data_IF_149409248394
#
_entry.id   IF_149409248394
#
_cell.length_a   1.000
_cell.length_b   1.000
_cell.length_c   1.000
_cell.angle_alpha   90.00
_cell.angle_beta   90.00
_cell.angle_gamma   90.00
#
_symmetry.space_group_name_H-M   'P 1'
#
loop_
_entity.id
_entity.type
_entity.pdbx_description
1 polymer ?
#
# COMPACT_ATOMS: atom_id res chain seq x y z
N UNK A 1 -12.87 8.72 3.59
CA UNK A 1 -12.02 8.98 2.52
C UNK A 1 -10.38 8.53 2.40
N UNK A 2 -10.01 7.99 1.51
CA UNK A 2 -8.77 7.85 0.92
C UNK A 2 -7.91 9.49 1.42
N UNK A 3 -7.82 10.47 0.79
CA UNK A 3 -7.85 11.68 0.84
C UNK A 3 -7.13 11.97 2.91
N UNK A 4 -8.30 11.56 3.67
CA UNK A 4 -8.39 11.96 5.09
C UNK A 4 -6.98 10.97 5.36
N UNK A 5 -6.54 9.71 5.26
CA UNK A 5 -5.79 9.00 5.73
C UNK A 5 -4.46 9.81 5.21
N UNK A 6 -3.97 9.56 3.94
CA UNK A 6 -3.05 10.76 3.29
C UNK A 6 -2.79 12.28 4.27
N UNK A 7 -3.89 13.00 4.55
CA UNK A 7 -3.91 14.19 5.35
C UNK A 7 -3.34 13.92 6.72
N UNK A 8 -4.06 12.83 7.36
CA UNK A 8 -3.47 12.36 8.66
C UNK A 8 -2.08 11.86 8.89
N UNK A 9 -1.29 11.29 7.67
CA UNK A 9 -0.16 10.68 7.69
C UNK A 9 0.88 11.69 7.53
N UNK A 10 0.58 12.64 6.73
CA UNK A 10 1.49 13.97 6.46
C UNK A 10 1.37 14.68 7.47
N UNK A 11 0.03 14.96 8.58
CA UNK A 11 0.48 16.20 9.35
C UNK A 11 1.09 15.17 10.51
N UNK A 12 0.88 13.94 10.76
CA UNK A 12 1.61 13.02 11.58
C UNK A 12 3.22 13.11 11.21
N UNK A 13 4.02 13.32 10.30
CA UNK A 13 5.17 13.47 9.64
C UNK A 13 5.41 14.81 9.90
N UNK A 14 4.84 15.60 9.72
CA UNK A 14 4.97 17.03 10.08
C UNK A 14 5.33 17.53 11.53
N UNK A 15 4.33 16.61 12.46
CA UNK A 15 4.26 16.67 13.82
C UNK A 15 5.86 15.96 14.34
N UNK A 16 6.20 14.57 14.22
CA UNK A 16 7.24 14.34 14.00
C UNK A 16 8.61 15.05 13.95
N UNK A 17 8.45 15.94 12.59
CA UNK A 17 9.59 16.62 12.33
C UNK A 17 9.98 17.44 13.23
N UNK A 18 9.02 18.20 13.79
CA UNK A 18 9.08 19.54 15.10
C UNK A 18 9.56 19.00 16.03
N UNK A 19 8.86 17.93 16.80
CA UNK A 19 9.77 17.08 17.79
C UNK A 19 10.90 16.87 17.51
N UNK A 20 11.60 16.30 16.10
CA UNK A 20 13.45 16.28 16.34
C UNK A 20 13.90 17.74 16.33
N UNK A 21 13.57 18.73 15.64
CA UNK A 21 14.10 20.45 15.68
C UNK A 21 13.79 20.48 17.38
N UNK A 22 12.80 20.00 18.37
CA UNK A 22 13.07 20.55 19.50
C UNK A 22 13.79 19.91 20.48
N UNK A 23 14.49 18.30 20.13
CA UNK A 23 15.07 17.53 20.66
C UNK A 23 16.54 18.55 19.88
N UNK A 24 17.09 19.24 19.12
CA UNK A 24 18.18 19.80 18.44
C UNK A 24 17.90 21.01 19.40
N UNK A 25 17.19 21.28 19.34
CA UNK A 25 17.14 22.77 20.53
C UNK A 25 17.38 22.34 21.57
N UNK A 26 16.91 21.53 22.42
CA UNK A 26 17.28 21.06 23.51
C UNK A 26 18.92 20.88 23.83
N UNK A 27 19.65 19.90 22.56
CA UNK A 27 20.54 19.60 22.83
C UNK A 27 22.04 21.36 22.51
N UNK A 28 21.31 21.63 22.10
CA UNK A 28 22.04 22.98 21.42
C UNK A 28 22.05 23.97 23.18
N UNK A 29 20.87 23.74 23.54
CA UNK A 29 20.91 24.27 25.41
C UNK A 29 21.64 23.80 26.10
N UNK A 30 22.29 22.31 25.78
CA UNK A 30 22.85 21.46 26.68
C UNK A 30 22.14 20.55 27.72
N UNK A 31 20.87 20.61 27.61
CA UNK A 31 19.74 20.37 28.68
C UNK A 31 19.60 18.48 28.49
N UNK A 32 20.22 18.21 27.45
CA UNK A 32 19.68 16.80 27.26
C UNK A 32 21.51 16.39 27.06
N UNK A 33 21.48 14.93 27.97
CA UNK A 33 22.47 14.06 27.63
C UNK A 33 22.81 13.43 26.55
N UNK A 34 23.96 13.25 26.05
CA UNK A 34 23.78 12.30 24.96
C UNK A 34 23.34 11.44 24.62
N UNK A 35 23.25 10.70 25.85
CA UNK A 35 22.62 9.06 25.21
C UNK A 35 21.13 9.34 25.70
N UNK A 36 20.51 10.64 25.95
CA UNK A 36 19.21 11.04 25.73
C UNK A 36 18.60 11.78 24.35
N UNK A 37 19.74 12.45 23.84
CA UNK A 37 19.92 12.92 22.35
C UNK A 37 19.49 11.91 21.75
N UNK A 38 20.55 10.92 21.68
CA UNK A 38 20.79 9.82 20.60
C UNK A 38 19.49 8.85 20.62
N UNK A 39 19.18 8.22 21.64
CA UNK A 39 17.61 7.64 22.25
C UNK A 39 16.44 8.24 21.69
N UNK A 40 16.13 9.61 21.71
CA UNK A 40 15.23 10.55 21.12
C UNK A 40 15.15 10.48 19.72
N UNK A 41 16.24 10.87 18.96
CA UNK A 41 16.73 10.54 17.41
C UNK A 41 16.41 9.18 17.03
N UNK A 42 16.92 8.14 17.66
CA UNK A 42 16.35 6.96 16.79
C UNK A 42 15.20 6.58 16.73
N UNK A 43 14.39 7.02 18.04
CA UNK A 43 13.21 6.50 18.20
C UNK A 43 12.39 7.91 17.22
N UNK A 44 12.32 8.46 16.70
CA UNK A 44 11.75 9.29 15.82
C UNK A 44 11.86 9.39 14.88
N UNK A 45 13.26 8.59 14.22
CA UNK A 45 13.59 8.19 12.59
C UNK A 45 13.23 6.90 12.10
N UNK A 46 13.04 6.43 13.26
CA UNK A 46 11.46 5.19 13.45
C UNK A 46 10.14 5.25 12.45
N UNK A 47 9.88 6.26 13.64
CA UNK A 47 8.81 6.98 13.42
C UNK A 47 8.30 7.80 11.79
N UNK A 48 9.65 8.41 11.65
CA UNK A 48 9.29 9.06 10.55
C UNK A 48 9.36 7.92 9.47
N UNK A 49 10.21 6.91 9.12
CA UNK A 49 10.54 5.76 8.62
C UNK A 49 9.05 4.81 8.66
N UNK A 50 8.11 4.56 9.44
CA UNK A 50 6.93 3.82 9.64
C UNK A 50 5.57 5.03 8.91
N UNK A 51 6.01 6.35 9.08
CA UNK A 51 4.74 7.30 8.41
C UNK A 51 5.19 7.54 7.10
N UNK A 52 6.47 7.19 6.87
CA UNK A 52 6.96 7.58 5.04
C UNK A 52 6.86 6.78 4.40
N UNK A 53 6.49 5.03 4.75
CA UNK A 53 6.35 3.39 3.96
C UNK A 53 4.41 3.58 3.99
N UNK A 54 3.95 4.43 5.25
CA UNK A 54 2.86 3.96 5.37
C UNK A 54 1.81 4.79 4.24
N UNK A 55 2.73 6.07 4.28
CA UNK A 55 1.71 6.65 3.28
C UNK A 55 2.23 6.89 1.55
N UNK A 56 3.23 6.10 1.32
CA UNK A 56 3.78 5.44 0.16
C UNK A 56 2.42 4.29 0.08
N UNK A 57 2.36 3.13 0.95
CA UNK A 57 1.48 1.91 0.34
C UNK A 57 0.34 2.31 -0.19
N UNK A 58 -0.17 3.17 0.43
CA UNK A 58 -1.54 3.61 -0.44
C UNK A 58 -1.93 4.19 -1.56
N UNK A 59 -0.85 4.57 -2.41
CA UNK A 59 -0.75 4.38 -3.94
C UNK A 59 -0.08 3.43 -4.28
N UNK A 60 -0.69 2.13 -4.00
CA UNK A 60 -0.19 0.55 -4.73
C UNK A 60 -1.23 0.03 -4.35
N UNK A 61 -2.55 -0.04 -4.16
CA UNK A 61 -2.95 -0.98 -3.75
C UNK A 61 -4.31 -0.24 -4.86
N UNK A 62 -4.13 -0.65 -6.24
CA UNK A 62 -4.92 -1.17 -7.51
C UNK A 62 -5.11 -2.40 -7.52
N UNK A 63 -5.96 -3.09 -7.04
CA UNK A 63 -6.35 -4.47 -6.83
C UNK A 63 -7.03 -4.47 -8.72
N UNK A 64 -6.34 -5.54 -9.16
CA UNK A 64 -6.82 -5.90 -10.89
C UNK A 64 -7.61 -5.97 -10.55
N UNK A 65 -8.96 -5.05 -11.00
CA UNK A 65 -10.19 -5.87 -12.00
C UNK A 65 -9.95 -7.39 -12.71
N UNK A 66 -9.98 -8.57 -12.29
CA UNK A 66 -9.81 -9.90 -12.69
C UNK A 66 -11.58 -9.49 -13.76
N UNK A 67 -11.03 -9.12 -15.06
CA UNK A 67 -12.21 -9.28 -16.27
C UNK A 67 -12.62 -10.48 -15.99
N UNK A 68 -13.73 -11.23 -15.36
CA UNK A 68 -14.33 -12.66 -16.18
C UNK A 68 -14.80 -12.38 -17.14
N UNK A 69 -14.10 -12.70 -18.21
CA UNK A 69 -14.17 -12.83 -19.81
C UNK A 69 -15.47 -14.23 -19.80
N UNK A 70 -16.45 -13.78 -19.99
CA UNK A 70 -17.96 -14.71 -20.54
C UNK A 70 -17.56 -14.81 -21.94
N UNK A 71 -16.53 -15.99 -21.99
CA UNK A 71 -16.52 -16.39 -23.68
C UNK A 71 -17.45 -17.73 -23.55
N UNK A 72 -18.69 -17.36 -24.22
CA UNK A 72 -19.76 -18.45 -24.25
C UNK A 72 -18.94 -18.99 -25.72
N UNK A 73 -18.42 -20.02 -25.56
CA UNK A 73 -18.04 -21.20 -26.43
C UNK A 73 -19.37 -21.77 -27.30
N UNK A 74 -20.05 -21.14 -27.84
CA UNK A 74 -21.01 -22.25 -28.28
C UNK A 74 -20.34 -23.85 -29.32
N UNK A 75 -19.86 -24.60 -29.15
CA UNK A 75 -19.42 -25.35 -29.32
C UNK A 75 -20.42 -26.78 -30.19
N UNK A 76 -21.01 -25.80 -31.53
CA UNK A 76 -22.49 -26.77 -32.07
C UNK A 76 -20.99 -28.03 -32.70
N UNK A 77 -21.46 -28.97 -31.91
CA UNK A 77 -20.86 -30.45 -32.02
C UNK A 77 -22.22 -31.11 -33.19
N UNK A 78 -21.99 -30.83 -34.70
CA UNK A 78 -22.44 -31.56 -35.74
C UNK A 78 -22.22 -32.78 -35.27
N UNK A 79 -22.54 -33.73 -34.78
CA UNK A 79 -22.01 -35.34 -35.22
C UNK A 79 -23.27 -35.94 -36.09
N UNK A 80 -23.12 -36.19 -37.16
CA UNK A 80 -23.93 -36.80 -38.09
C UNK A 80 -23.12 -38.08 -38.09
N UNK A 81 -24.37 -39.04 -37.76
CA UNK A 81 -23.99 -40.36 -38.87
C UNK A 81 -25.06 -41.30 -38.13
N UNK A 82 -26.06 -42.26 -39.33
CA UNK A 82 -26.35 -43.22 -39.36
C UNK A 82 -27.01 -43.69 -40.24
N UNK A 83 -27.23 -44.36 -40.98
CA UNK A 83 -27.17 -45.57 -41.91
C UNK A 83 -27.83 -46.25 -41.50
N UNK A 84 -29.01 -46.12 -43.07
CA UNK A 84 -28.77 -47.87 -43.28
C UNK A 84 -29.68 -47.91 -44.68
N UNK A 85 -28.69 -47.95 -45.73
CA UNK A 85 -29.77 -48.18 -47.13
C UNK A 85 -29.52 -49.77 -47.11
N UNK A 86 -30.39 -50.66 -47.60
CA UNK A 86 -30.59 -51.66 -48.13
C UNK A 86 -32.36 -52.08 -48.47
N UNK A 87 -32.53 -51.57 -49.82
CA UNK A 87 -32.66 -52.65 -50.59
C UNK A 87 -34.03 -53.49 -51.15
N UNK A 88 -34.49 -53.67 -52.00
CA UNK A 88 -35.52 -54.40 -52.52
C UNK A 88 -36.71 -54.78 -51.75
#
# INVERSE_FOLDING_TARGET
>A
TNADRRRYVEIARGSALACASILDCLKACEVLAVAQDKQGKTMLIRIVSMLTQLGRREHEIRETSVFDGDDDDDNDNDNESNDSGSES
#
